data_IF_852948191356
#
_entry.id   IF_852948191356
#
_cell.length_a   1.000
_cell.length_b   1.000
_cell.length_c   1.000
_cell.angle_alpha   90.00
_cell.angle_beta   90.00
_cell.angle_gamma   90.00
#
_symmetry.space_group_name_H-M   'P 1'
#
loop_
_entity.id
_entity.type
_entity.pdbx_description
1 polymer ?
#
# COMPACT_ATOMS: atom_id res chain seq x y z
N UNK A 1 -14.55 -62.67 -41.88
CA UNK A 1 -13.16 -62.59 -42.31
C UNK A 1 -13.07 -60.72 -42.38
N UNK A 2 -12.13 -60.06 -41.44
CA UNK A 2 -11.27 -60.64 -40.36
C UNK A 2 -11.16 -61.80 -39.49
N UNK A 3 -9.88 -62.00 -38.89
CA UNK A 3 -10.36 -63.24 -38.58
C UNK A 3 -9.95 -63.40 -36.86
N UNK A 4 -10.87 -63.82 -35.99
CA UNK A 4 -10.72 -64.38 -34.50
C UNK A 4 -9.69 -63.34 -33.62
N UNK A 5 -10.60 -62.44 -32.58
CA UNK A 5 -10.27 -62.39 -31.06
C UNK A 5 -9.77 -61.29 -30.45
N UNK A 6 -10.61 -60.55 -29.63
CA UNK A 6 -10.49 -60.21 -28.43
C UNK A 6 -9.17 -60.65 -27.28
N UNK A 7 -7.97 -59.82 -27.11
CA UNK A 7 -7.62 -60.18 -26.14
C UNK A 7 -7.99 -59.83 -24.67
N UNK A 8 -7.54 -61.07 -24.02
CA UNK A 8 -8.68 -60.76 -21.94
C UNK A 8 -8.15 -59.56 -21.50
N UNK A 9 -8.78 -59.77 -20.48
CA UNK A 9 -7.99 -58.49 -19.39
C UNK A 9 -7.42 -59.38 -18.53
N UNK A 10 -6.19 -57.90 -17.79
CA UNK A 10 -5.41 -58.04 -17.08
C UNK A 10 -5.45 -58.81 -15.80
N UNK A 11 -4.64 -59.45 -15.08
CA UNK A 11 -4.72 -60.32 -13.62
C UNK A 11 -4.40 -59.54 -12.47
N UNK A 12 -4.97 -59.83 -11.56
CA UNK A 12 -5.04 -59.33 -10.26
C UNK A 12 -2.94 -58.90 -10.01
N UNK A 13 -2.71 -57.67 -9.15
CA UNK A 13 -0.92 -57.51 -9.09
C UNK A 13 -1.25 -57.69 -7.60
N UNK A 14 -0.43 -58.52 -6.56
CA UNK A 14 -0.04 -58.86 -5.37
C UNK A 14 1.29 -57.74 -5.25
N UNK A 15 0.81 -56.88 -4.55
CA UNK A 15 1.55 -55.80 -3.58
C UNK A 15 2.90 -56.66 -2.79
N UNK A 16 3.71 -55.85 -3.52
CA UNK A 16 5.33 -56.33 -2.96
C UNK A 16 5.54 -55.75 -1.34
N UNK A 17 5.85 -56.08 -0.24
CA UNK A 17 6.48 -55.84 1.29
C UNK A 17 7.56 -55.59 0.89
N UNK A 18 7.92 -54.41 1.11
CA UNK A 18 9.41 -54.36 1.51
C UNK A 18 10.55 -54.72 2.63
N UNK A 19 11.43 -55.29 2.96
CA UNK A 19 12.21 -55.63 4.36
C UNK A 19 11.87 -54.83 5.42
N UNK A 20 11.98 -55.58 6.59
CA UNK A 20 11.90 -55.38 8.12
C UNK A 20 13.18 -54.45 8.51
N UNK A 21 13.57 -53.63 9.32
CA UNK A 21 14.92 -53.74 9.88
C UNK A 21 15.04 -54.40 11.38
N UNK A 22 16.23 -54.34 12.06
CA UNK A 22 16.86 -55.69 12.75
C UNK A 22 16.60 -54.87 14.16
N UNK A 23 15.83 -56.15 14.79
CA UNK A 23 15.48 -55.48 16.68
C UNK A 23 16.95 -55.38 17.26
N UNK A 24 16.67 -53.85 17.67
CA UNK A 24 17.34 -53.14 18.97
C UNK A 24 17.75 -53.38 19.98
N UNK A 25 18.26 -54.16 20.42
CA UNK A 25 18.54 -54.25 22.11
C UNK A 25 18.31 -53.18 23.28
N UNK A 26 17.62 -53.09 24.27
CA UNK A 26 16.84 -51.90 25.18
C UNK A 26 18.45 -51.59 25.33
N UNK A 27 18.16 -50.13 26.12
CA UNK A 27 18.85 -49.36 27.14
C UNK A 27 18.11 -47.86 27.34
N UNK A 28 16.83 -47.99 27.60
CA UNK A 28 16.43 -46.57 28.10
C UNK A 28 16.66 -46.11 28.95
N UNK A 29 17.07 -44.65 29.72
CA UNK A 29 16.87 -44.26 30.75
C UNK A 29 15.52 -43.82 31.43
N UNK A 30 15.01 -44.43 33.12
CA UNK A 30 13.92 -43.91 33.36
C UNK A 30 13.00 -42.65 33.48
N UNK A 31 11.91 -42.67 33.32
CA UNK A 31 11.28 -41.40 33.45
C UNK A 31 10.85 -41.47 34.62
N UNK A 32 11.19 -40.20 35.07
CA UNK A 32 11.09 -39.63 36.55
C UNK A 32 9.21 -39.70 36.63
N UNK A 33 9.09 -39.84 38.06
CA UNK A 33 7.55 -40.42 38.51
C UNK A 33 6.92 -38.92 38.59
N UNK A 34 5.26 -38.76 38.72
CA UNK A 34 4.36 -37.60 38.76
C UNK A 34 4.70 -37.24 40.45
N UNK A 35 4.96 -36.03 40.69
CA UNK A 35 5.23 -35.59 42.06
C UNK A 35 3.55 -34.52 41.99
N UNK A 36 2.72 -35.06 42.91
CA UNK A 36 1.51 -34.78 43.46
C UNK A 36 1.91 -33.30 44.88
N UNK A 37 1.12 -32.85 45.10
CA UNK A 37 1.26 -31.46 46.35
C UNK A 37 2.30 -30.21 45.82
N UNK A 38 1.51 -28.72 46.62
CA UNK A 38 0.98 -28.39 46.98
C UNK A 38 0.67 -27.35 46.71
N UNK A 39 -0.48 -26.81 46.40
CA UNK A 39 -1.41 -25.40 46.80
C UNK A 39 -2.60 -25.47 46.64
N UNK A 40 -3.92 -24.67 47.14
CA UNK A 40 -3.75 -23.65 47.66
C UNK A 40 -4.91 -23.80 49.29
N UNK A 41 -4.92 -22.47 49.68
CA UNK A 41 -5.71 -21.59 49.19
C UNK A 41 -5.57 -19.67 49.59
N UNK A 42 -6.56 -18.92 49.32
CA UNK A 42 -6.51 -17.99 49.86
C UNK A 42 -8.53 -17.50 49.90
N UNK A 43 -8.87 -17.64 50.71
CA UNK A 43 -10.08 -16.73 50.94
C UNK A 43 -10.66 -16.95 52.57
N UNK A 44 -11.21 -16.22 53.41
CA UNK A 44 -12.72 -15.36 52.85
C UNK A 44 -12.94 -14.58 52.47
N UNK A 45 -14.65 -13.74 51.84
CA UNK A 45 -15.14 -12.88 52.27
C UNK A 45 -16.58 -13.36 53.11
N UNK A 46 -16.89 -12.77 54.01
CA UNK A 46 -17.99 -13.30 54.24
C UNK A 46 -19.41 -13.14 53.40
N UNK A 47 -20.13 -14.34 53.20
CA UNK A 47 -21.73 -14.65 53.27
C UNK A 47 -22.78 -13.93 52.48
N UNK A 48 -23.26 -14.26 51.94
CA UNK A 48 -24.63 -14.30 51.43
C UNK A 48 -25.32 -14.04 52.17
N UNK A 49 -26.90 -13.60 51.94
CA UNK A 49 -27.59 -14.08 52.64
C UNK A 49 -29.00 -14.00 51.28
N UNK A 50 -29.69 -14.96 51.18
CA UNK A 50 -30.48 -15.63 50.07
C UNK A 50 -32.03 -14.56 50.91
N UNK A 51 -32.79 -13.75 49.82
CA UNK A 51 -34.11 -14.24 49.90
C UNK A 51 -34.95 -13.37 48.87
N UNK A 52 -35.52 -14.15 47.70
CA UNK A 52 -36.71 -14.15 47.62
C UNK A 52 -37.56 -12.77 47.39
N UNK A 53 -38.22 -12.41 45.73
CA UNK A 53 -39.74 -12.41 46.05
C UNK A 53 -39.87 -10.49 46.29
N UNK A 54 -40.33 -10.01 45.67
CA UNK A 54 -42.23 -9.66 44.91
C UNK A 54 -41.97 -8.61 44.23
N UNK A 55 -43.02 -8.32 42.64
CA UNK A 55 -43.36 -7.33 42.17
C UNK A 55 -43.49 -6.26 43.51
N UNK A 56 -42.96 -4.88 42.17
CA UNK A 56 -44.14 -3.84 42.09
C UNK A 56 -43.45 -2.91 41.35
N UNK A 57 -44.04 -2.49 40.46
CA UNK A 57 -43.86 -0.86 39.66
C UNK A 57 -45.47 0.39 40.52
N UNK A 58 -45.34 1.32 40.39
CA UNK A 58 -44.33 2.51 39.93
C UNK A 58 -44.76 3.62 41.85
N UNK A 59 -44.61 4.66 41.39
CA UNK A 59 -45.02 5.65 41.03
C UNK A 59 -44.18 7.29 40.59
N UNK A 60 -44.05 7.47 39.37
CA UNK A 60 -44.14 9.33 39.30
C UNK A 60 -45.59 9.92 39.86
N UNK A 61 -45.69 11.02 40.01
CA UNK A 61 -45.43 12.48 40.08
C UNK A 61 -45.64 13.59 41.19
N UNK A 62 -45.19 14.72 41.07
CA UNK A 62 -45.86 15.96 41.38
C UNK A 62 -44.99 17.09 41.51
N UNK A 63 -44.35 18.47 40.44
CA UNK A 63 -45.51 19.24 40.37
C UNK A 63 -45.88 20.32 40.98
N UNK A 64 -44.55 21.72 41.52
CA UNK A 64 -45.58 22.75 41.90
C UNK A 64 -45.42 24.04 40.61
N UNK A 65 -46.57 24.52 40.85
CA UNK A 65 -47.22 25.56 39.29
C UNK A 65 -46.51 26.84 40.20
N UNK A 66 -46.01 27.38 39.56
CA UNK A 66 -46.42 29.13 39.34
C UNK A 66 -46.75 29.17 37.85
N UNK A 67 -48.02 29.63 37.53
CA UNK A 67 -48.84 30.79 36.42
C UNK A 67 -48.13 31.85 35.96
N UNK A 68 -49.22 31.97 35.11
CA UNK A 68 -48.90 33.49 34.73
C UNK A 68 -48.07 34.07 33.42
N UNK A 69 -48.91 34.16 31.91
CA UNK A 69 -47.99 35.09 30.96
C UNK A 69 -47.27 34.37 29.58
N UNK A 70 -47.83 33.89 29.13
CA UNK A 70 -48.25 33.78 27.52
C UNK A 70 -47.63 35.17 26.78
N UNK A 71 -46.65 35.35 26.40
CA UNK A 71 -46.01 36.10 26.35
C UNK A 71 -45.70 36.34 24.28
N UNK A 72 -47.05 36.16 23.34
CA UNK A 72 -47.14 36.16 22.32
C UNK A 72 -46.48 37.26 21.77
N UNK A 73 -45.72 37.25 21.30
CA UNK A 73 -44.99 38.16 20.31
C UNK A 73 -45.97 38.92 18.87
N UNK A 74 -46.48 40.00 18.99
CA UNK A 74 -47.52 40.37 18.12
C UNK A 74 -46.45 41.39 17.43
N UNK A 75 -46.12 41.25 15.92
CA UNK A 75 -45.38 42.01 15.24
C UNK A 75 -45.98 43.56 15.12
N UNK A 76 -46.63 44.20 16.02
CA UNK A 76 -46.86 45.18 15.58
C UNK A 76 -46.65 46.40 16.61
N UNK A 77 -46.23 45.64 18.17
CA UNK A 77 -45.59 47.05 18.79
C UNK A 77 -44.87 47.26 18.75
N UNK A 78 -44.80 48.50 17.97
CA UNK A 78 -43.78 49.45 18.30
C UNK A 78 -43.83 50.67 18.81
N UNK A 79 -43.23 51.42 20.02
CA UNK A 79 -42.86 52.41 20.39
C UNK A 79 -42.79 53.41 19.53
N UNK A 80 -43.40 54.77 19.84
CA UNK A 80 -43.37 56.05 19.20
C UNK A 80 -42.16 56.35 19.63
N UNK A 81 -41.76 57.51 18.45
CA UNK A 81 -40.27 58.18 18.88
C UNK A 81 -40.40 59.65 19.14
N UNK A 82 -39.81 59.58 20.37
CA UNK A 82 -39.00 61.35 20.19
C UNK A 82 -37.28 61.16 20.42
N UNK A 83 -36.72 62.28 19.71
CA UNK A 83 -35.58 62.28 19.44
C UNK A 83 -34.72 63.09 20.66
N UNK A 84 -33.45 62.80 21.15
CA UNK A 84 -32.51 63.81 21.87
C UNK A 84 -31.12 62.80 21.85
N UNK A 85 -30.21 63.23 21.04
CA UNK A 85 -28.69 63.07 21.32
C UNK A 85 -27.77 63.34 22.50
N UNK A 86 -27.06 62.38 22.71
CA UNK A 86 -26.07 62.65 23.47
C UNK A 86 -24.91 61.59 24.07
N UNK A 87 -23.62 61.49 23.10
CA UNK A 87 -22.71 60.77 23.17
C UNK A 87 -22.38 60.03 24.85
N UNK A 88 -22.09 59.25 24.37
CA UNK A 88 -21.08 58.11 25.50
C UNK A 88 -21.30 56.64 26.48
N UNK A 89 -21.00 56.17 25.26
CA UNK A 89 -20.96 54.36 26.01
C UNK A 89 -19.97 53.38 25.09
N UNK A 90 -18.67 54.06 25.49
CA UNK A 90 -17.66 52.80 25.28
C UNK A 90 -17.71 51.58 25.47
N UNK A 91 -17.12 50.49 24.63
CA UNK A 91 -17.17 48.93 24.92
C UNK A 91 -18.68 48.41 24.29
N UNK A 92 -18.17 47.81 23.58
CA UNK A 92 -18.34 46.05 23.54
C UNK A 92 -18.01 45.70 22.01
N UNK A 93 -16.49 45.86 22.03
CA UNK A 93 -15.90 45.28 21.06
C UNK A 93 -16.14 43.20 21.34
N UNK A 94 -17.59 42.98 20.50
CA UNK A 94 -17.54 41.30 20.96
C UNK A 94 -15.99 41.07 20.11
N UNK A 95 -15.19 40.25 19.96
CA UNK A 95 -14.29 39.34 19.61
C UNK A 95 -14.71 38.72 18.91
N UNK A 96 -14.50 39.34 17.67
CA UNK A 96 -15.30 38.15 16.49
C UNK A 96 -14.39 36.80 16.79
N UNK A 97 -15.17 35.79 17.04
CA UNK A 97 -14.67 34.21 17.27
C UNK A 97 -13.50 34.15 16.11
N UNK A 98 -12.42 33.65 16.45
CA UNK A 98 -11.75 33.39 15.67
C UNK A 98 -12.08 32.29 14.93
N UNK A 99 -12.55 32.40 13.63
CA UNK A 99 -13.51 31.58 12.43
C UNK A 99 -11.84 30.93 12.15
N UNK A 100 -11.84 29.68 12.60
CA UNK A 100 -10.98 28.61 12.65
C UNK A 100 -10.38 29.00 11.17
N UNK A 101 -9.18 28.83 11.34
CA UNK A 101 -8.33 28.33 9.69
C UNK A 101 -8.85 27.72 8.55
N UNK A 102 -9.77 28.86 8.02
CA UNK A 102 -10.97 28.30 6.52
C UNK A 102 -9.44 28.03 5.70
N UNK A 103 -9.39 26.70 5.38
CA UNK A 103 -8.66 26.82 3.76
C UNK A 103 -9.52 27.44 2.63
N UNK A 104 -8.79 28.51 1.77
CA UNK A 104 -9.37 28.96 0.68
C UNK A 104 -10.07 27.73 -0.40
N UNK A 105 -11.14 29.16 -0.68
CA UNK A 105 -12.21 27.92 -1.69
C UNK A 105 -11.05 27.36 -2.81
N UNK A 106 -11.85 25.70 -2.96
CA UNK A 106 -10.91 24.70 -4.07
C UNK A 106 -10.27 25.38 -4.93
N UNK A 107 -11.25 26.37 -5.48
CA UNK A 107 -10.71 27.49 -7.28
C UNK A 107 -9.40 28.13 -6.79
N UNK A 108 -8.53 28.42 -5.39
CA UNK A 108 -7.53 29.25 -5.57
C UNK A 108 -6.69 27.97 -4.92
N UNK A 109 -6.91 26.89 -4.67
CA UNK A 109 -5.54 26.22 -4.12
C UNK A 109 -4.64 25.41 -5.56
N UNK A 110 -3.84 25.89 -5.70
CA UNK A 110 -3.25 24.99 -6.85
C UNK A 110 -2.75 23.69 -5.83
N UNK A 111 -2.53 22.40 -7.07
CA UNK A 111 -1.99 21.33 -6.62
C UNK A 111 -1.73 20.79 -5.72
N UNK A 112 -2.15 20.15 -4.38
CA UNK A 112 -1.54 19.60 -3.32
C UNK A 112 -0.02 19.13 -3.82
N UNK A 113 1.09 19.93 -2.38
CA UNK A 113 2.23 19.71 -2.47
C UNK A 113 3.29 19.86 -1.26
N UNK A 114 4.35 18.78 -0.49
CA UNK A 114 4.54 19.25 0.99
C UNK A 114 5.95 19.08 0.89
N UNK A 115 6.62 19.51 1.71
CA UNK A 115 7.98 20.01 1.91
C UNK A 115 8.44 18.75 2.63
N UNK A 116 7.41 17.83 3.32
CA UNK A 116 7.69 17.06 4.07
C UNK A 116 8.17 15.56 3.40
N UNK A 117 9.34 15.14 3.23
CA UNK A 117 9.63 13.60 2.87
C UNK A 117 9.33 12.53 2.91
N UNK A 118 8.94 12.77 3.91
CA UNK A 118 8.47 11.04 4.62
C UNK A 118 6.64 11.00 4.41
N UNK A 119 6.09 11.99 3.70
CA UNK A 119 4.64 12.61 2.74
C UNK A 119 5.08 12.40 0.88
N UNK A 120 4.61 10.78 0.76
CA UNK A 120 4.92 10.87 -0.93
C UNK A 120 3.19 11.02 -1.39
N UNK A 121 3.02 12.21 -2.12
CA UNK A 121 1.89 12.37 -2.66
C UNK A 121 1.97 11.70 -4.00
N UNK A 122 0.92 11.08 -3.93
CA UNK A 122 0.28 10.15 -5.00
C UNK A 122 -0.65 10.27 -5.94
N UNK A 123 -0.75 9.77 -6.80
CA UNK A 123 -1.90 10.12 -8.28
C UNK A 123 -2.84 9.19 -8.09
N UNK A 124 -2.82 8.02 -7.58
CA UNK A 124 -4.00 6.58 -6.65
C UNK A 124 -2.58 5.56 -6.37
N UNK A 125 -4.10 4.56 -6.01
CA UNK A 125 -3.65 3.42 -5.43
C UNK A 125 -4.72 2.87 -5.76
N UNK A 126 -4.01 1.61 -6.16
CA UNK A 126 -4.71 0.58 -6.69
C UNK A 126 -4.46 -0.95 -5.98
N UNK A 127 -6.15 -1.81 -5.76
CA UNK A 127 -5.77 -3.10 -5.51
C UNK A 127 -6.45 -4.00 -5.96
N UNK A 128 -5.34 -4.96 -6.41
CA UNK A 128 -5.78 -6.04 -6.99
C UNK A 128 -5.74 -7.43 -6.37
N UNK A 129 -7.22 -8.24 -6.50
CA UNK A 129 -7.17 -9.33 -5.85
C UNK A 129 -6.40 -10.55 -5.65
N UNK A 130 -5.82 -10.53 -6.81
CA UNK A 130 -5.25 -11.73 -7.60
C UNK A 130 -3.76 -11.16 -8.18
N UNK A 131 -2.85 -12.08 -8.31
CA UNK A 131 -1.02 -11.71 -9.78
C UNK A 131 -1.76 -11.70 -10.83
N UNK A 132 -3.04 -12.11 -11.01
CA UNK A 132 -3.53 -12.48 -12.78
C UNK A 132 -4.17 -11.63 -13.18
N UNK A 133 -4.82 -10.80 -12.04
CA UNK A 133 -5.86 -9.90 -12.17
C UNK A 133 -5.52 -8.64 -13.19
N UNK A 134 -6.34 -8.47 -14.68
CA UNK A 134 -6.04 -7.30 -15.52
C UNK A 134 -6.74 -5.84 -15.05
N UNK A 135 -7.89 -6.09 -13.66
CA UNK A 135 -8.80 -4.96 -13.78
C UNK A 135 -8.46 -5.12 -12.12
N UNK A 136 -8.26 -3.55 -11.60
CA UNK A 136 -8.51 -3.66 -10.07
C UNK A 136 -9.47 -3.91 -9.47
N UNK A 137 -9.64 -4.41 -8.29
CA UNK A 137 -11.02 -4.74 -7.35
C UNK A 137 -11.52 -3.52 -6.51
N UNK A 138 -10.19 -2.53 -6.51
CA UNK A 138 -10.79 -1.00 -5.66
C UNK A 138 -9.74 0.09 -6.27
N UNK A 139 -9.83 0.98 -6.05
CA UNK A 139 -9.13 2.31 -6.85
C UNK A 139 -9.10 3.77 -5.47
N UNK A 140 -8.18 3.95 -4.76
CA UNK A 140 -8.35 5.82 -4.68
C UNK A 140 -7.97 6.49 -6.02
N UNK A 141 -8.31 7.44 -6.59
CA UNK A 141 -7.40 8.72 -7.21
C UNK A 141 -7.66 9.64 -6.36
N UNK A 142 -6.34 10.14 -6.24
CA UNK A 142 -6.38 11.56 -5.83
C UNK A 142 -7.22 12.95 -6.68
N UNK A 143 -8.05 13.78 -5.60
CA UNK A 143 -8.76 14.71 -6.24
C UNK A 143 -10.08 13.85 -7.21
N UNK A 144 -10.24 13.04 -6.81
CA UNK A 144 -11.42 11.79 -7.20
C UNK A 144 -12.89 11.84 -5.77
N UNK A 145 -14.17 11.71 -5.99
CA UNK A 145 -15.46 11.44 -4.84
C UNK A 145 -14.63 11.99 -3.48
N UNK A 146 -14.59 11.21 -2.83
CA UNK A 146 -14.22 11.89 -1.11
C UNK A 146 -12.84 11.85 -1.17
N UNK A 147 -11.71 11.86 -1.98
CA UNK A 147 -10.30 12.06 -2.04
C UNK A 147 -9.63 13.14 -2.40
N UNK A 148 -9.29 14.03 -1.45
CA UNK A 148 -8.74 15.43 -1.81
C UNK A 148 -7.52 15.26 -2.83
N UNK A 149 -6.86 16.07 -3.34
CA UNK A 149 -6.07 16.24 -4.24
C UNK A 149 -4.31 15.53 -3.39
N UNK A 150 -4.70 15.72 -1.98
CA UNK A 150 -3.58 15.36 -1.14
C UNK A 150 -3.60 14.28 -0.30
N UNK A 151 -3.70 12.76 -1.61
CA UNK A 151 -4.00 11.49 -0.98
C UNK A 151 -2.19 11.51 -0.58
N UNK A 152 -1.76 10.65 -0.03
CA UNK A 152 -0.45 10.50 0.26
C UNK A 152 -0.15 9.12 0.60
N UNK A 153 1.06 8.69 0.36
CA UNK A 153 1.95 7.42 0.97
C UNK A 153 2.58 7.71 1.58
N UNK A 154 2.87 7.19 3.02
CA UNK A 154 3.90 7.19 4.14
C UNK A 154 4.45 5.82 4.12
N UNK A 155 5.76 5.60 4.02
CA UNK A 155 6.60 4.34 4.09
C UNK A 155 7.67 4.13 5.44
N UNK A 156 7.04 3.54 6.03
CA UNK A 156 7.65 3.71 7.52
C UNK A 156 8.09 2.09 7.83
N UNK A 157 8.72 1.91 9.04
CA UNK A 157 9.06 1.18 9.28
C UNK A 157 7.77 -0.47 9.66
N UNK A 158 7.11 0.64 9.57
CA UNK A 158 5.83 -0.64 10.43
C UNK A 158 4.89 -1.03 9.03
N UNK A 159 5.04 -0.74 7.82
CA UNK A 159 4.15 -0.33 6.78
C UNK A 159 4.12 0.30 5.82
N UNK A 160 2.88 0.51 4.71
CA UNK A 160 2.81 1.53 3.75
C UNK A 160 1.28 2.06 3.93
N UNK A 161 1.58 3.26 4.43
CA UNK A 161 0.34 4.16 5.49
C UNK A 161 -0.52 4.77 4.22
N UNK A 162 -1.35 4.86 4.20
CA UNK A 162 -1.74 5.76 3.27
C UNK A 162 -3.35 7.22 4.19
N UNK A 163 -2.95 8.68 3.72
CA UNK A 163 -3.89 9.40 4.25
C UNK A 163 -4.20 9.76 2.97
N UNK A 164 -5.30 10.58 3.60
CA UNK A 164 -5.55 12.44 2.81
C UNK A 164 -5.22 12.86 3.70
N UNK A 165 -4.16 13.82 3.20
CA UNK A 165 -3.45 15.20 4.09
C UNK A 165 -3.82 16.18 4.50
N UNK A 166 -5.05 17.05 3.08
CA UNK A 166 -5.45 17.62 3.06
C UNK A 166 -6.70 17.52 4.20
N UNK A 167 -7.11 16.54 4.39
CA UNK A 167 -8.19 16.33 4.85
C UNK A 167 -8.11 15.90 6.72
N UNK A 168 -6.93 15.47 6.79
CA UNK A 168 -6.09 14.91 7.81
C UNK A 168 -7.06 13.66 8.36
N UNK A 169 -7.26 12.92 7.00
CA UNK A 169 -8.27 11.36 7.35
C UNK A 169 -7.04 10.29 6.74
N UNK A 170 -6.73 9.40 7.97
CA UNK A 170 -6.06 8.22 7.08
C UNK A 170 -7.50 6.83 6.27
N UNK A 171 -6.71 6.60 5.68
CA UNK A 171 -7.54 5.88 4.38
C UNK A 171 -6.78 4.25 4.92
N UNK A 172 -7.34 4.17 6.25
CA UNK A 172 -7.15 2.59 6.81
C UNK A 172 -6.87 1.29 6.29
N UNK A 173 -8.18 1.26 5.64
CA UNK A 173 -8.41 0.08 4.70
C UNK A 173 -7.46 0.07 3.43
N UNK A 174 -6.79 0.90 3.30
CA UNK A 174 -5.82 1.07 2.32
C UNK A 174 -3.90 0.52 2.80
N UNK A 175 -3.94 0.26 4.30
CA UNK A 175 -2.56 0.60 4.64
C UNK A 175 -2.49 -0.97 4.55
N UNK A 176 -1.35 -0.88 4.09
CA UNK A 176 -0.18 -2.33 4.32
C UNK A 176 0.59 -2.86 5.10
N UNK A 177 0.60 -3.63 6.01
CA UNK A 177 1.39 -4.36 7.01
C UNK A 177 2.92 -5.03 6.97
N UNK A 178 4.01 -4.10 7.53
CA UNK A 178 5.86 -4.75 6.89
C UNK A 178 5.57 -6.06 7.02
N UNK A 179 4.95 -6.87 8.24
CA UNK A 179 5.21 -8.09 8.27
C UNK A 179 4.24 -9.12 6.99
N UNK A 180 3.47 -8.22 6.13
CA UNK A 180 2.21 -8.94 5.61
C UNK A 180 3.25 -8.68 3.39
N UNK A 181 4.37 -8.26 3.74
CA UNK A 181 5.02 -7.68 2.46
C UNK A 181 5.45 -9.02 2.16
N UNK A 182 5.54 -9.11 0.72
CA UNK A 182 6.73 -10.37 0.05
C UNK A 182 7.54 -9.58 -0.64
N UNK A 183 7.23 -8.79 -1.89
CA UNK A 183 7.78 -8.49 -2.65
C UNK A 183 7.56 -6.81 -2.76
N UNK A 184 8.62 -5.79 -3.13
CA UNK A 184 7.96 -4.42 -3.74
C UNK A 184 8.90 -4.15 -4.98
N UNK A 185 8.08 -3.73 -5.98
CA UNK A 185 9.06 -4.04 -7.51
C UNK A 185 8.61 -2.04 -7.39
N UNK A 186 9.64 -1.56 -8.48
CA UNK A 186 9.59 -0.03 -8.40
C UNK A 186 9.95 0.30 -9.85
N UNK A 187 9.45 0.74 -10.20
CA UNK A 187 9.72 1.62 -11.75
C UNK A 187 9.98 2.90 -11.71
N UNK A 188 11.11 2.97 -11.99
CA UNK A 188 11.76 4.03 -12.26
C UNK A 188 12.66 4.43 -13.42
N UNK A 189 12.31 5.35 -14.41
CA UNK A 189 12.29 5.75 -15.81
C UNK A 189 14.17 5.50 -16.33
N UNK A 190 14.87 6.56 -15.51
CA UNK A 190 16.20 7.19 -15.85
C UNK A 190 16.86 5.74 -15.08
N UNK A 191 16.48 4.84 -13.54
CA UNK A 191 17.16 3.66 -13.08
C UNK A 191 16.96 2.70 -14.32
N UNK A 192 15.56 2.28 -14.83
CA UNK A 192 15.56 0.89 -15.43
C UNK A 192 15.64 1.19 -16.82
N UNK A 193 16.17 2.34 -17.31
CA UNK A 193 16.46 2.39 -18.49
C UNK A 193 18.03 2.42 -18.69
N UNK A 194 18.69 2.46 -18.03
CA UNK A 194 20.35 3.08 -17.46
C UNK A 194 20.77 1.69 -17.18
N UNK A 195 19.88 0.89 -16.21
CA UNK A 195 20.59 -0.17 -16.15
C UNK A 195 20.36 -1.32 -16.85
N UNK A 196 19.35 -1.14 -17.95
CA UNK A 196 19.74 -1.92 -19.40
C UNK A 196 20.81 -1.59 -20.06
N UNK A 197 21.12 -0.21 -20.19
CA UNK A 197 22.98 0.03 -20.84
C UNK A 197 24.12 -0.40 -20.39
N UNK A 198 24.00 -0.22 -18.90
CA UNK A 198 25.29 -0.48 -18.48
C UNK A 198 25.59 -1.92 -18.30
N UNK A 199 24.68 -3.08 -18.83
CA UNK A 199 24.79 -4.52 -18.89
C UNK A 199 25.49 -5.06 -19.80
N UNK A 200 26.21 -3.86 -20.96
CA UNK A 200 27.16 -4.62 -22.02
C UNK A 200 28.42 -4.40 -21.18
N UNK A 201 28.99 -5.76 -21.94
CA UNK A 201 30.49 -5.86 -21.15
C UNK A 201 31.03 -5.19 -21.88
N UNK A 202 31.88 -4.55 -21.94
CA UNK A 202 33.17 -3.77 -22.48
C UNK A 202 34.14 -4.82 -23.04
N UNK A 203 33.80 -5.52 -24.18
CA UNK A 203 34.56 -6.71 -25.09
C UNK A 203 36.06 -6.18 -25.55
N UNK A 204 36.62 -6.13 -24.47
CA UNK A 204 38.28 -5.82 -24.97
C UNK A 204 38.56 -7.76 -24.99
N UNK A 205 38.60 -8.08 -26.16
CA UNK A 205 39.55 -8.43 -26.63
C UNK A 205 39.24 -9.13 -28.46
N UNK A 206 40.81 -9.29 -28.98
CA UNK A 206 40.43 -9.32 -30.42
C UNK A 206 40.16 -11.44 -31.05
N UNK A 207 39.70 -11.41 -32.17
CA UNK A 207 40.02 -12.50 -32.78
C UNK A 207 39.23 -13.94 -32.94
N UNK A 208 38.40 -13.96 -32.93
CA UNK A 208 37.70 -15.36 -34.33
C UNK A 208 36.40 -14.54 -34.81
N UNK A 209 36.67 -15.15 -35.88
CA UNK A 209 35.33 -14.59 -37.10
C UNK A 209 34.10 -16.08 -37.00
N UNK A 210 33.79 -16.03 -36.19
CA UNK A 210 32.16 -17.03 -36.59
C UNK A 210 31.26 -16.67 -35.68
N UNK A 211 29.92 -16.17 -36.15
CA UNK A 211 28.89 -16.23 -35.25
C UNK A 211 28.19 -14.65 -35.48
N UNK A 212 27.83 -14.30 -36.24
CA UNK A 212 27.15 -13.04 -36.71
C UNK A 212 25.79 -13.36 -36.37
N UNK A 213 25.00 -14.08 -36.71
CA UNK A 213 23.82 -14.89 -36.07
C UNK A 213 23.31 -14.76 -34.58
N UNK A 214 24.46 -15.64 -34.05
CA UNK A 214 24.12 -15.95 -32.48
C UNK A 214 24.23 -14.67 -31.74
N UNK A 215 24.73 -13.53 -32.02
CA UNK A 215 25.14 -12.29 -31.51
C UNK A 215 23.56 -11.67 -31.55
N UNK A 216 22.60 -11.29 -32.35
CA UNK A 216 21.62 -10.38 -31.94
C UNK A 216 20.70 -11.39 -31.02
N UNK A 217 20.35 -12.52 -31.49
CA UNK A 217 19.43 -13.38 -30.66
C UNK A 217 19.61 -13.41 -28.73
N UNK A 218 21.25 -13.99 -28.84
CA UNK A 218 21.83 -13.48 -27.30
C UNK A 218 21.47 -11.52 -26.61
N UNK A 219 21.85 -11.09 -27.46
CA UNK A 219 21.08 -9.59 -27.50
C UNK A 219 19.82 -9.35 -26.82
N UNK A 220 19.06 -9.62 -28.08
CA UNK A 220 17.37 -9.30 -26.97
C UNK A 220 17.03 -10.51 -26.44
N UNK A 221 18.12 -11.91 -26.06
CA UNK A 221 17.74 -12.39 -24.42
C UNK A 221 18.10 -11.58 -23.33
N UNK A 222 19.17 -10.92 -23.85
CA UNK A 222 19.54 -10.23 -22.50
C UNK A 222 19.00 -9.16 -22.20
N UNK A 223 18.74 -8.22 -23.05
CA UNK A 223 17.77 -6.87 -22.46
C UNK A 223 16.40 -7.33 -21.95
N UNK A 224 15.67 -8.55 -22.04
CA UNK A 224 14.84 -8.94 -21.68
C UNK A 224 15.03 -9.48 -19.82
N UNK A 225 16.16 -10.19 -19.34
CA UNK A 225 16.28 -11.07 -18.57
C UNK A 225 17.12 -10.38 -17.49
N UNK A 226 17.36 -9.57 -17.63
CA UNK A 226 18.39 -8.60 -16.31
C UNK A 226 18.13 -7.75 -15.58
N UNK A 227 16.70 -7.05 -16.03
CA UNK A 227 16.65 -5.74 -15.16
C UNK A 227 14.86 -5.76 -14.15
N UNK A 228 14.23 -7.13 -14.71
CA UNK A 228 12.99 -7.10 -14.46
C UNK A 228 12.65 -8.07 -13.46
N UNK A 229 12.83 -9.20 -12.85
CA UNK A 229 12.83 -10.52 -12.44
C UNK A 229 13.74 -10.86 -11.67
N UNK A 230 14.73 -10.66 -11.35
CA UNK A 230 15.38 -10.97 -10.16
C UNK A 230 14.80 -10.16 -9.03
N UNK A 231 14.72 -11.25 -8.18
CA UNK A 231 14.18 -10.68 -6.60
C UNK A 231 15.15 -10.29 -6.09
N UNK A 232 15.63 -8.91 -5.31
CA UNK A 232 16.94 -9.22 -4.58
C UNK A 232 16.41 -8.72 -3.04
N UNK A 233 17.34 -9.61 -2.29
CA UNK A 233 17.29 -9.18 -0.43
C UNK A 233 18.61 -8.95 -0.26
N UNK A 234 18.86 -8.67 1.38
CA UNK A 234 20.26 -8.21 1.93
C UNK A 234 20.50 -7.01 1.45
N UNK A 235 22.43 -7.18 0.79
CA UNK A 235 22.60 -5.63 0.60
C UNK A 235 22.62 -5.79 -0.78
N UNK A 236 22.19 -6.54 -1.55
CA UNK A 236 21.93 -6.85 -3.15
C UNK A 236 21.01 -5.56 -3.23
N UNK A 237 19.60 -5.50 -2.51
CA UNK A 237 18.94 -4.79 -2.57
C UNK A 237 18.95 -3.19 -2.18
N UNK A 238 19.84 -3.19 -0.87
CA UNK A 238 20.17 -1.95 -0.64
C UNK A 238 21.10 -1.06 -1.49
N UNK A 239 22.20 -1.87 -2.67
CA UNK A 239 22.61 -1.37 -3.23
C UNK A 239 21.75 -1.27 -4.88
N UNK A 240 20.51 -1.54 -4.81
CA UNK A 240 19.88 -1.37 -6.06
C UNK A 240 19.07 -0.01 -5.73
N UNK A 241 18.95 0.06 -4.34
CA UNK A 241 17.69 1.01 -4.02
C UNK A 241 18.74 2.53 -3.79
N UNK A 242 20.19 2.46 -3.68
CA UNK A 242 21.14 3.44 -3.48
C UNK A 242 21.18 4.36 -4.66
N UNK A 243 21.43 3.09 -5.61
CA UNK A 243 21.49 3.64 -7.14
C UNK A 243 20.27 3.93 -7.48
N UNK A 244 19.15 3.70 -7.46
CA UNK A 244 17.88 4.48 -7.54
C UNK A 244 17.76 5.56 -7.51
N UNK A 245 18.02 5.68 -6.05
CA UNK A 245 17.72 6.93 -5.37
C UNK A 245 18.83 7.78 -6.15
N UNK A 246 19.76 7.52 -6.59
CA UNK A 246 20.72 8.10 -7.22
C UNK A 246 20.15 8.91 -8.60
N UNK A 247 19.48 7.99 -9.27
CA UNK A 247 18.76 7.89 -10.36
C UNK A 247 18.13 9.07 -10.86
N UNK A 248 17.10 8.79 -9.25
CA UNK A 248 15.48 9.74 -8.83
C UNK A 248 15.88 10.71 -9.01
N UNK A 249 17.51 11.29 -7.80
CA UNK A 249 17.68 13.03 -7.37
C UNK A 249 17.91 13.35 -8.45
N UNK A 250 18.61 12.74 -9.30
CA UNK A 250 19.70 13.61 -10.57
C UNK A 250 18.66 13.85 -12.01
N UNK A 251 17.36 13.29 -11.99
CA UNK A 251 16.56 12.94 -12.89
C UNK A 251 15.22 13.45 -12.60
N UNK A 252 14.66 12.68 -12.37
CA UNK A 252 13.14 12.44 -11.75
C UNK A 252 12.79 13.92 -10.79
N UNK A 253 13.70 14.07 -9.90
CA UNK A 253 13.03 15.30 -8.99
C UNK A 253 13.35 16.74 -9.68
N UNK A 254 14.02 17.01 -10.36
CA UNK A 254 14.30 17.95 -11.79
C UNK A 254 13.48 18.27 -12.43
N UNK A 255 12.22 17.23 -12.90
CA UNK A 255 11.41 17.23 -14.15
C UNK A 255 12.48 16.61 -14.88
N UNK A 256 12.90 15.67 -15.20
CA UNK A 256 13.82 15.88 -16.61
C UNK A 256 13.54 14.79 -17.29
N UNK A 257 12.58 13.62 -16.51
CA UNK A 257 12.92 12.71 -16.98
C UNK A 257 11.52 12.61 -18.19
N UNK A 258 10.89 12.99 -18.66
CA UNK A 258 9.94 13.85 -20.23
C UNK A 258 11.21 13.61 -21.32
N UNK A 259 11.90 14.97 -20.82
CA UNK A 259 12.83 15.49 -22.04
C UNK A 259 13.90 14.40 -22.32
N UNK A 260 14.77 13.42 -21.07
CA UNK A 260 15.92 12.67 -21.54
C UNK A 260 15.13 11.08 -21.82
N UNK A 261 14.57 11.03 -21.56
CA UNK A 261 13.47 9.91 -22.05
C UNK A 261 12.60 9.99 -23.18
N UNK A 262 12.27 11.41 -23.88
CA UNK A 262 11.40 11.65 -25.01
C UNK A 262 11.54 10.59 -25.83
N UNK A 263 12.79 10.45 -26.74
CA UNK A 263 13.07 9.44 -27.63
C UNK A 263 13.27 7.95 -27.26
N UNK A 264 12.93 7.55 -26.51
CA UNK A 264 13.03 6.22 -26.11
C UNK A 264 11.86 5.50 -26.30
N UNK A 265 11.63 4.28 -27.29
CA UNK A 265 10.95 3.88 -27.38
C UNK A 265 10.61 2.16 -26.58
N UNK A 266 9.60 2.62 -26.07
CA UNK A 266 9.16 0.97 -25.33
C UNK A 266 7.78 0.05 -25.93
N UNK A 267 8.07 -0.94 -26.13
CA UNK A 267 7.02 -1.28 -26.94
C UNK A 267 5.83 -1.93 -26.71
N UNK A 268 4.33 -1.08 -26.59
CA UNK A 268 3.10 -1.20 -26.34
C UNK A 268 2.46 -2.99 -26.19
N UNK A 269 1.92 -3.05 -25.51
CA UNK A 269 1.26 -4.59 -25.53
C UNK A 269 -0.11 -4.44 -26.70
N UNK A 270 -0.57 -3.51 -27.16
CA UNK A 270 -1.50 -3.22 -28.28
C UNK A 270 -0.81 -2.70 -29.19
N UNK A 271 0.57 -2.85 -29.72
CA UNK A 271 1.49 -3.04 -31.03
C UNK A 271 1.02 -1.14 -31.65
N UNK A 272 1.11 -0.11 -30.71
CA UNK A 272 0.56 1.08 -31.16
C UNK A 272 2.03 1.43 -30.67
N UNK A 273 3.08 1.83 -31.63
CA UNK A 273 4.29 2.49 -31.23
C UNK A 273 4.48 4.36 -31.08
N UNK A 274 2.98 4.48 -30.63
CA UNK A 274 2.65 6.18 -30.11
C UNK A 274 3.91 6.42 -28.97
N UNK A 275 3.73 7.79 -29.01
CA UNK A 275 4.74 8.99 -27.96
C UNK A 275 3.96 8.40 -26.48
N UNK A 276 4.67 7.37 -25.88
CA UNK A 276 4.55 7.40 -24.03
C UNK A 276 4.57 8.74 -23.37
N UNK A 277 3.12 9.21 -23.32
CA UNK A 277 2.46 10.75 -22.47
C UNK A 277 3.00 10.67 -20.61
N UNK A 278 3.07 9.06 -20.67
CA UNK A 278 3.42 8.96 -19.33
C UNK A 278 4.99 8.48 -18.83
N UNK A 279 5.60 9.40 -19.55
CA UNK A 279 7.10 8.66 -18.94
C UNK A 279 7.37 9.49 -17.84
N UNK A 280 6.78 10.66 -17.40
CA UNK A 280 7.05 11.03 -16.05
C UNK A 280 6.06 10.64 -14.75
N UNK A 281 5.56 9.56 -14.85
CA UNK A 281 5.16 8.15 -13.93
C UNK A 281 5.95 7.14 -13.48
N UNK A 282 6.22 7.18 -11.96
CA UNK A 282 6.42 6.44 -11.54
C UNK A 282 5.46 5.40 -10.64
N UNK A 283 5.96 3.32 -10.47
CA UNK A 283 4.73 3.10 -10.15
C UNK A 283 5.55 2.60 -9.10
N UNK A 284 4.73 1.79 -8.13
CA UNK A 284 5.52 1.00 -6.85
C UNK A 284 4.38 0.18 -6.36
N UNK A 285 4.81 -1.28 -6.59
CA UNK A 285 3.72 -2.61 -7.26
C UNK A 285 4.60 -3.23 -5.57
N UNK A 286 3.32 -3.29 -4.82
CA UNK A 286 3.63 -4.15 -3.24
C UNK A 286 3.18 -5.37 -3.89
N UNK A 287 3.56 -6.17 -3.17
CA UNK A 287 2.87 -7.56 -2.91
C UNK A 287 2.64 -8.47 -1.55
N UNK A 288 1.76 -8.61 -1.20
CA UNK A 288 1.54 -9.24 0.18
C UNK A 288 1.32 -10.79 0.19
N UNK A 289 1.42 -10.88 1.44
CA UNK A 289 1.87 -12.74 1.57
C UNK A 289 0.30 -13.57 2.06
N UNK A 290 -0.49 -13.18 1.23
CA UNK A 290 -2.04 -13.91 1.42
C UNK A 290 -1.67 -14.80 -0.06
N UNK A 291 -3.26 -15.62 0.78
CA UNK A 291 -3.06 -17.17 -0.44
C UNK A 291 -3.63 -16.85 -1.56
N UNK A 292 -4.28 -15.11 -1.67
CA UNK A 292 -5.14 -14.88 -2.98
C UNK A 292 -3.59 -13.84 -3.89
N UNK A 293 -2.88 -13.38 -3.13
CA UNK A 293 -1.52 -12.84 -3.99
C UNK A 293 -2.10 -11.24 -3.94
N UNK A 294 -2.50 -10.55 -2.85
CA UNK A 294 -3.19 -9.17 -3.37
C UNK A 294 -1.67 -8.59 -3.52
N UNK A 295 -1.91 -7.39 -4.39
CA UNK A 295 -0.98 -6.47 -4.78
C UNK A 295 -1.81 -4.82 -4.96
N UNK A 296 -1.19 -3.69 -4.47
CA UNK A 296 -1.01 -2.81 -4.34
C UNK A 296 -0.32 -2.00 -5.25
N UNK A 297 -0.64 -0.93 -6.07
CA UNK A 297 -0.19 -0.66 -7.27
C UNK A 297 -0.12 1.02 -7.13
N UNK A 298 0.84 1.82 -6.52
CA UNK A 298 1.00 3.42 -6.53
C UNK A 298 1.46 3.71 -7.59
N UNK A 299 1.15 5.17 -8.22
CA UNK A 299 0.69 5.50 -9.42
C UNK A 299 1.24 7.10 -8.36
N UNK A 300 2.34 7.35 -9.03
CA UNK A 300 3.62 8.97 -8.53
C UNK A 300 4.08 9.64 -9.80
N UNK A 301 4.06 10.87 -9.22
CA UNK A 301 4.86 12.04 -10.36
C UNK A 301 6.69 11.60 -9.95
N UNK A 302 7.44 12.06 -10.75
CA UNK A 302 8.65 12.19 -10.90
C UNK A 302 9.29 12.78 -9.87
N UNK A 303 8.83 14.06 -9.14
CA UNK A 303 9.23 14.72 -8.21
C UNK A 303 8.97 13.43 -7.02
N UNK A 304 7.93 13.15 -6.38
CA UNK A 304 8.13 12.34 -5.45
C UNK A 304 8.88 11.10 -5.62
N UNK A 305 9.12 10.66 -6.61
CA UNK A 305 9.72 8.91 -6.91
C UNK A 305 11.10 8.80 -5.93
N UNK A 306 11.82 9.86 -5.86
CA UNK A 306 13.00 9.73 -5.02
C UNK A 306 12.75 9.07 -3.39
N UNK A 307 11.58 10.28 -3.23
CA UNK A 307 11.09 9.29 -1.80
C UNK A 307 10.65 7.73 -1.45
N UNK A 308 10.52 7.43 -2.76
CA UNK A 308 9.85 6.02 -2.63
C UNK A 308 11.37 4.95 -2.06
N UNK A 309 12.70 5.56 -2.65
CA UNK A 309 13.93 4.84 -3.13
C UNK A 309 14.01 4.65 -1.02
N UNK A 310 13.78 6.01 -0.67
CA UNK A 310 14.62 6.21 0.69
C UNK A 310 13.42 5.49 2.04
N UNK A 311 11.92 5.58 1.38
CA UNK A 311 10.94 4.90 2.24
C UNK A 311 11.34 3.55 2.03
N UNK A 312 12.01 3.00 0.96
CA UNK A 312 11.63 1.16 0.96
C UNK A 312 12.82 0.63 1.60
N UNK A 313 13.96 1.76 1.72
CA UNK A 313 15.23 1.51 2.21
C UNK A 313 14.99 1.30 3.78
N UNK A 314 14.14 2.05 4.35
CA UNK A 314 13.63 2.61 6.17
C UNK A 314 12.99 1.05 6.21
N UNK A 315 11.99 0.87 5.32
CA UNK A 315 11.10 -0.18 5.41
C UNK A 315 11.63 -1.28 5.53
N UNK A 316 12.78 -1.56 5.02
CA UNK A 316 14.09 -3.11 5.11
C UNK A 316 14.00 -3.37 6.42
N UNK A 317 14.79 -1.68 6.78
CA UNK A 317 15.64 -2.03 8.01
C UNK A 317 14.77 -2.23 9.50
N UNK A 318 13.32 -1.89 9.17
CA UNK A 318 12.20 -2.24 10.17
C UNK A 318 12.66 -3.76 10.73
N UNK A 319 11.78 -4.15 12.02
CA UNK A 319 12.12 -4.77 12.99
C UNK A 319 10.76 -5.99 12.27
N UNK A 320 9.60 -5.13 11.90
CA UNK A 320 8.42 -6.03 10.96
C UNK A 320 8.69 -6.42 10.16
N UNK A 321 9.64 -6.40 9.16
CA UNK A 321 9.48 -6.95 7.88
C UNK A 321 10.75 -8.10 8.15
N UNK A 322 9.69 -9.51 7.91
CA UNK A 322 10.58 -10.62 7.76
C UNK A 322 11.22 -10.90 7.05
N UNK A 323 10.60 -11.00 5.67
CA UNK A 323 11.63 -10.91 4.16
C UNK A 323 11.28 -10.20 3.16
N UNK A 324 11.14 -8.95 3.37
CA UNK A 324 11.01 -8.16 1.81
C UNK A 324 11.89 -8.22 0.84
N UNK A 325 11.84 -8.83 0.03
CA UNK A 325 12.31 -8.68 -1.51
C UNK A 325 11.45 -7.43 -2.68
N UNK A 326 12.85 -7.08 -2.71
CA UNK A 326 12.89 -5.66 -3.91
C UNK A 326 13.23 -6.15 -5.27
N UNK A 327 12.27 -5.56 -6.44
CA UNK A 327 12.85 -5.80 -7.99
C UNK A 327 12.87 -4.40 -8.35
N UNK A 328 13.29 -4.54 -9.77
CA UNK A 328 12.74 -3.50 -10.88
C UNK A 328 11.85 -4.42 -11.36
N UNK A 329 10.67 -2.97 -11.97
CA UNK A 329 9.72 -3.67 -13.18
C UNK A 329 10.01 -3.38 -14.17
N UNK A 330 10.07 -4.17 -15.44
CA UNK A 330 10.37 -4.30 -16.48
C UNK A 330 9.84 -2.91 -17.11
N UNK A 331 10.40 -1.94 -18.12
CA UNK A 331 9.38 -1.25 -19.13
C UNK A 331 8.41 -1.66 -19.62
N UNK A 332 8.27 -2.86 -20.40
CA UNK A 332 6.66 -3.18 -20.58
C UNK A 332 5.69 -3.28 -19.54
N UNK A 333 6.45 -4.11 -18.31
CA UNK A 333 5.28 -4.15 -17.36
C UNK A 333 4.63 -3.32 -16.66
N UNK A 334 5.91 -1.79 -17.06
CA UNK A 334 5.27 -0.17 -16.15
C UNK A 334 4.27 -0.04 -17.31
N UNK A 335 4.51 -0.04 -18.79
CA UNK A 335 3.73 0.28 -19.54
C UNK A 335 2.72 0.19 -20.03
N UNK A 336 2.14 -1.50 -20.04
CA UNK A 336 1.03 -2.11 -20.01
C UNK A 336 0.13 -2.23 -18.92
N UNK A 337 0.46 -1.94 -17.23
CA UNK A 337 -0.09 -1.46 -16.47
C UNK A 337 -0.71 0.13 -16.61
N UNK A 338 0.57 0.72 -16.60
CA UNK A 338 -0.10 2.37 -16.71
C UNK A 338 -1.35 2.70 -17.86
N UNK A 339 -0.68 1.51 -19.34
CA UNK A 339 -2.21 1.91 -20.06
C UNK A 339 -3.53 1.22 -19.62
N UNK A 340 -3.03 -0.05 -18.95
CA UNK A 340 -4.44 -0.78 -18.69
C UNK A 340 -5.44 -0.04 -17.31
N UNK A 341 -4.32 0.79 -16.80
CA UNK A 341 -5.16 1.98 -15.70
C UNK A 341 -5.23 3.18 -16.50
N UNK A 342 -5.51 3.02 -17.07
CA UNK A 342 -5.96 4.59 -18.15
C UNK A 342 -4.98 5.66 -18.01
N UNK A 343 -3.80 5.37 -17.71
CA UNK A 343 -3.01 6.92 -17.50
C UNK A 343 -2.23 7.23 -18.67
N UNK A 344 -2.00 5.78 -19.84
CA UNK A 344 -1.58 6.51 -21.31
C UNK A 344 -1.88 7.47 -22.18
#
# INVERSE_FOLDING_TARGET
MWPNGRPPAPPSTTASTPPRPPPSASSAPPRPPPSSSSMPPPTPAPSAASSSNTARQPPRPSARTVDEDQYSYRPYDKPRHRPASSVGSESSWAPSATTTRTTPPPSMRGPYTTKDPDKIVIRAVYLFMNQFAKTPASQLVSGFGTVTDGLILRITTEGLFIDDDVRGVPQREWDVKAWTLKLVEVWCPPHCLNSNAASAPAMNSANHPSGLFQKMANQRARTADRGATKTLTGDEADAYLTEMLRACKSCCRLGLCDTKFKDTNIASSSGQTGEWKTKSLHVLRATVRDQEGKRYMFVLDEEEAWKVAVGVQRLRKGTQVRSLGVSGMSASDARNTLETLGWS
#
